data_IF_398674387744
#
_entry.id   IF_398674387744
#
_cell.length_a   1.000
_cell.length_b   1.000
_cell.length_c   1.000
_cell.angle_alpha   90.00
_cell.angle_beta   90.00
_cell.angle_gamma   90.00
#
_symmetry.space_group_name_H-M   'P 1'
#
loop_
_entity.id
_entity.type
_entity.pdbx_description
1 polymer ?
#
# COMPACT_ATOMS: atom_id res chain seq x y z
N UNK A 1 -43.54 -36.91 -66.50
CA UNK A 1 -42.82 -36.04 -68.18
C UNK A 1 -42.45 -34.64 -67.74
N UNK A 2 -40.97 -33.87 -67.59
CA UNK A 2 -40.99 -32.69 -67.61
C UNK A 2 -41.03 -32.14 -65.41
N UNK A 3 -38.83 -31.49 -65.75
CA UNK A 3 -38.36 -30.80 -65.29
C UNK A 3 -38.95 -29.54 -65.43
N UNK A 4 -39.24 -28.46 -64.98
CA UNK A 4 -37.55 -27.77 -64.06
C UNK A 4 -37.85 -26.88 -63.73
N UNK A 5 -37.62 -25.56 -62.61
CA UNK A 5 -37.55 -24.49 -62.29
C UNK A 5 -36.77 -23.86 -61.01
N UNK A 6 -35.42 -23.99 -61.16
CA UNK A 6 -34.42 -23.36 -59.92
C UNK A 6 -34.96 -21.96 -59.40
N UNK A 7 -35.36 -21.62 -58.39
CA UNK A 7 -35.21 -20.50 -57.39
C UNK A 7 -33.50 -19.67 -57.65
N UNK A 8 -33.67 -18.48 -58.21
CA UNK A 8 -32.61 -17.81 -58.43
C UNK A 8 -32.72 -16.51 -57.66
N UNK A 9 -31.76 -15.82 -56.83
CA UNK A 9 -31.57 -14.93 -56.50
C UNK A 9 -31.97 -13.89 -55.59
N UNK A 10 -32.35 -14.15 -54.41
CA UNK A 10 -32.06 -13.39 -53.31
C UNK A 10 -31.67 -13.32 -51.88
N UNK A 11 -30.40 -14.20 -51.97
CA UNK A 11 -29.72 -14.36 -51.23
C UNK A 11 -27.93 -13.73 -50.69
N UNK A 12 -27.93 -12.82 -51.60
CA UNK A 12 -27.01 -12.56 -51.71
C UNK A 12 -26.60 -10.77 -50.89
N UNK A 13 -27.64 -9.79 -50.36
CA UNK A 13 -27.72 -8.80 -50.31
C UNK A 13 -28.02 -8.53 -48.55
N UNK A 14 -28.11 -9.39 -47.76
CA UNK A 14 -27.83 -9.34 -46.13
C UNK A 14 -26.86 -9.71 -45.44
N UNK A 15 -25.95 -10.68 -46.19
CA UNK A 15 -24.35 -10.97 -45.68
C UNK A 15 -23.35 -9.94 -45.22
N UNK A 16 -23.65 -8.55 -46.29
CA UNK A 16 -22.60 -8.24 -46.62
C UNK A 16 -22.41 -6.66 -45.26
N UNK A 17 -23.49 -6.70 -44.88
CA UNK A 17 -23.90 -5.97 -43.31
C UNK A 17 -23.53 -6.37 -41.93
N UNK A 18 -23.48 -7.36 -41.61
CA UNK A 18 -22.35 -7.86 -40.85
C UNK A 18 -21.13 -7.78 -40.45
N UNK A 19 -20.55 -7.70 -41.44
CA UNK A 19 -18.90 -7.75 -41.04
C UNK A 19 -18.28 -6.35 -40.99
N UNK A 20 -18.78 -5.50 -40.72
CA UNK A 20 -18.39 -3.87 -41.20
C UNK A 20 -18.48 -3.60 -39.33
N UNK A 21 -18.48 -3.74 -38.37
CA UNK A 21 -18.27 -3.57 -37.52
C UNK A 21 -17.40 -3.77 -36.26
N UNK A 22 -16.42 -4.41 -37.24
CA UNK A 22 -14.93 -4.86 -36.02
C UNK A 22 -13.78 -4.26 -35.93
N UNK A 23 -13.77 -2.51 -36.76
CA UNK A 23 -12.43 -2.04 -37.06
C UNK A 23 -12.40 -0.99 -36.57
N UNK A 24 -12.73 -0.90 -35.43
CA UNK A 24 -12.13 0.84 -34.39
C UNK A 24 -12.01 0.53 -32.99
N UNK A 25 -11.05 -0.77 -32.44
CA UNK A 25 -10.73 -0.53 -30.96
C UNK A 25 -9.36 0.69 -31.46
N UNK A 26 -10.14 1.71 -30.71
CA UNK A 26 -8.85 2.83 -30.19
C UNK A 26 -7.95 2.13 -29.82
N UNK A 27 -6.57 2.17 -30.43
CA UNK A 27 -5.60 1.95 -29.28
C UNK A 27 -5.71 1.86 -27.38
N UNK A 28 -5.67 0.76 -26.86
CA UNK A 28 -5.67 0.87 -25.47
C UNK A 28 -4.74 1.66 -25.06
N UNK A 29 -4.65 2.53 -23.97
CA UNK A 29 -3.78 3.36 -23.57
C UNK A 29 -2.65 2.09 -23.32
N UNK A 30 -1.18 2.80 -23.66
CA UNK A 30 -0.14 1.65 -23.30
C UNK A 30 -0.22 1.51 -21.94
N UNK A 31 -0.17 0.39 -21.11
CA UNK A 31 0.02 -0.16 -19.83
C UNK A 31 0.72 0.59 -19.11
N UNK A 32 -0.02 1.14 -18.12
CA UNK A 32 1.09 2.86 -17.55
C UNK A 32 2.16 1.73 -17.04
N UNK A 33 3.47 2.05 -17.04
CA UNK A 33 4.46 1.46 -16.38
C UNK A 33 4.02 0.63 -14.97
N UNK A 34 4.66 -0.11 -15.41
CA UNK A 34 4.16 -1.31 -13.83
C UNK A 34 5.32 -0.76 -12.64
N UNK A 35 4.34 -0.54 -11.64
CA UNK A 35 4.77 0.32 -10.32
C UNK A 35 6.17 -0.26 -10.24
N UNK A 36 7.47 0.67 -9.94
CA UNK A 36 8.85 0.01 -9.75
C UNK A 36 8.81 -1.07 -8.69
N UNK A 37 7.83 -1.28 -7.32
CA UNK A 37 7.83 -2.38 -6.89
C UNK A 37 7.31 -3.55 -7.48
N UNK A 38 7.13 -3.67 -8.81
CA UNK A 38 6.02 -4.91 -10.00
C UNK A 38 7.75 -5.28 -10.72
N UNK A 39 8.08 -6.63 -10.27
CA UNK A 39 8.84 -7.52 -11.03
C UNK A 39 8.11 -8.51 -12.09
N UNK A 40 8.24 -9.61 -13.21
CA UNK A 40 8.13 -9.95 -13.85
C UNK A 40 7.80 -11.48 -12.64
N UNK A 41 8.58 -11.76 -11.56
CA UNK A 41 8.31 -12.53 -10.95
C UNK A 41 7.55 -12.45 -9.65
N UNK A 42 6.75 -10.77 -9.39
CA UNK A 42 5.79 -10.30 -8.69
C UNK A 42 6.22 -9.36 -7.96
N UNK A 43 6.11 -8.82 -6.79
CA UNK A 43 6.30 -7.98 -5.72
C UNK A 43 8.06 -7.55 -5.08
N UNK A 44 8.45 -6.52 -5.31
CA UNK A 44 9.82 -6.53 -4.92
C UNK A 44 9.83 -4.98 -4.61
N UNK A 45 10.20 -4.97 -3.28
CA UNK A 45 10.87 -4.09 -2.16
C UNK A 45 12.05 -2.73 -2.97
N UNK A 46 11.58 -1.83 -3.73
CA UNK A 46 13.06 -1.46 -4.54
C UNK A 46 13.78 -0.74 -3.40
N UNK A 47 13.64 -0.67 -2.30
CA UNK A 47 14.76 -0.10 -1.54
C UNK A 47 15.85 -0.93 -0.74
N UNK A 48 15.75 -2.28 -1.02
CA UNK A 48 16.52 -3.64 -0.82
C UNK A 48 17.25 -3.91 -1.65
N UNK A 49 18.46 -3.93 -0.83
CA UNK A 49 19.66 -4.55 -2.12
C UNK A 49 19.37 -6.30 -1.99
N UNK A 50 19.05 -6.66 -3.62
CA UNK A 50 18.34 -8.10 -3.97
C UNK A 50 19.55 -9.20 -3.39
N UNK A 51 20.40 -9.02 -2.17
CA UNK A 51 21.12 -9.92 -1.24
C UNK A 51 20.30 -11.13 -0.53
N UNK A 52 19.59 -11.89 -1.27
CA UNK A 52 18.63 -13.07 -0.73
C UNK A 52 18.85 -14.13 -0.79
N UNK A 53 20.80 -14.45 -0.83
CA UNK A 53 21.37 -15.69 -1.71
C UNK A 53 21.10 -16.86 -0.36
N UNK A 54 20.73 -16.51 0.46
CA UNK A 54 19.69 -17.66 1.63
C UNK A 54 19.09 -17.13 2.55
N UNK A 55 17.80 -17.37 2.52
CA UNK A 55 16.81 -16.71 3.26
C UNK A 55 16.89 -17.46 4.32
N UNK A 56 16.14 -18.95 4.17
CA UNK A 56 15.96 -20.17 5.38
C UNK A 56 17.52 -19.79 6.43
N UNK A 57 18.44 -19.58 5.78
CA UNK A 57 20.09 -19.80 6.59
C UNK A 57 19.63 -18.04 7.39
N UNK A 58 19.44 -16.99 6.72
CA UNK A 58 18.88 -15.53 7.13
C UNK A 58 17.89 -16.05 8.39
N UNK A 59 17.02 -16.51 8.38
CA UNK A 59 16.24 -16.89 9.18
C UNK A 59 16.78 -17.67 10.81
N UNK A 60 17.29 -18.72 9.98
CA UNK A 60 17.88 -19.08 11.44
C UNK A 60 18.77 -18.41 12.18
N UNK A 61 19.48 -18.00 11.40
CA UNK A 61 20.71 -17.13 12.23
C UNK A 61 19.85 -15.71 12.96
N UNK A 62 18.85 -15.72 12.57
CA UNK A 62 18.02 -14.54 12.92
C UNK A 62 17.41 -15.01 14.63
N UNK A 63 16.56 -16.08 13.91
CA UNK A 63 15.96 -17.16 15.23
C UNK A 63 16.99 -17.60 16.13
N UNK A 64 18.14 -17.85 16.18
CA UNK A 64 19.52 -18.10 17.53
C UNK A 64 20.04 -16.48 17.73
N UNK A 65 19.71 -16.03 17.50
CA UNK A 65 20.41 -14.45 17.39
C UNK A 65 22.15 -14.29 17.11
N UNK A 66 22.30 -14.69 16.11
CA UNK A 66 23.64 -14.94 15.85
C UNK A 66 23.94 -13.76 14.47
N UNK A 67 22.86 -12.90 14.22
CA UNK A 67 22.91 -11.14 13.34
C UNK A 67 23.89 -10.76 14.36
N UNK A 68 24.45 -9.52 13.19
CA UNK A 68 25.00 -8.50 13.79
C UNK A 68 24.30 -7.89 15.13
N UNK A 69 24.59 -7.57 16.39
CA UNK A 69 23.66 -6.65 17.54
C UNK A 69 23.76 -5.53 17.07
N UNK A 70 22.65 -4.61 16.73
CA UNK A 70 22.89 -3.59 16.85
C UNK A 70 23.61 -2.19 17.87
N UNK A 71 24.82 -2.12 18.32
CA UNK A 71 25.09 -0.98 18.96
C UNK A 71 24.54 0.25 19.09
N UNK A 72 24.00 0.66 20.54
CA UNK A 72 23.06 1.92 20.29
C UNK A 72 23.53 2.96 20.02
N UNK A 73 22.97 3.50 19.43
CA UNK A 73 24.03 5.21 18.59
C UNK A 73 24.12 6.07 19.48
N UNK A 74 24.37 6.04 20.90
CA UNK A 74 24.75 6.67 21.55
C UNK A 74 25.11 5.76 23.04
N UNK A 75 26.33 5.81 23.53
CA UNK A 75 26.47 5.14 25.20
C UNK A 75 25.36 5.74 25.77
N UNK A 76 25.00 4.48 26.58
CA UNK A 76 23.85 4.83 27.90
C UNK A 76 24.31 6.02 28.62
N UNK A 77 25.24 5.67 29.02
CA UNK A 77 26.17 6.36 29.72
C UNK A 77 26.12 8.40 29.30
N UNK A 78 25.90 8.45 27.92
CA UNK A 78 25.83 9.70 27.40
C UNK A 78 24.27 10.11 27.59
N UNK A 79 23.09 9.32 27.45
CA UNK A 79 21.71 9.53 27.25
C UNK A 79 21.25 9.99 28.52
N UNK A 80 21.22 11.59 28.77
CA UNK A 80 20.65 11.89 30.15
C UNK A 80 19.39 11.38 30.87
N UNK A 81 18.98 11.39 32.03
CA UNK A 81 18.25 10.37 32.12
C UNK A 81 16.67 11.69 31.97
N UNK A 82 16.04 10.94 30.75
CA UNK A 82 14.81 11.53 30.42
C UNK A 82 14.17 11.35 30.93
N UNK A 83 12.97 11.51 32.00
CA UNK A 83 11.28 11.47 32.43
C UNK A 83 10.89 11.98 32.07
N UNK A 84 9.72 11.97 30.90
CA UNK A 84 9.12 13.44 30.25
C UNK A 84 7.91 12.85 31.50
N UNK A 85 7.57 14.33 32.15
CA UNK A 85 5.93 14.75 32.67
C UNK A 85 5.50 14.11 31.83
N UNK A 86 4.23 13.37 32.50
CA UNK A 86 3.47 12.49 31.63
C UNK A 86 2.07 13.64 32.40
N UNK A 87 1.64 14.56 31.16
CA UNK A 87 -0.01 15.17 31.55
C UNK A 87 -0.64 14.68 31.28
N UNK A 88 -1.78 14.51 31.86
CA UNK A 88 -3.51 13.95 31.70
C UNK A 88 -3.85 14.73 30.56
N UNK A 89 -4.69 14.35 30.06
CA UNK A 89 -5.21 14.52 28.64
C UNK A 89 -6.72 15.23 29.32
N UNK A 90 -6.73 16.78 28.50
CA UNK A 90 -7.82 17.19 28.65
C UNK A 90 -9.08 16.52 27.61
N UNK A 91 -9.95 15.08 28.22
CA UNK A 91 -10.72 14.66 27.73
C UNK A 91 -11.79 15.31 26.87
N UNK A 92 -12.39 16.79 27.48
CA UNK A 92 -13.39 17.07 27.40
C UNK A 92 -12.95 18.02 25.93
N UNK A 93 -11.57 18.32 25.85
CA UNK A 93 -11.36 18.92 24.61
C UNK A 93 -11.01 18.12 23.59
N UNK A 94 -10.27 16.93 23.70
CA UNK A 94 -10.59 15.84 23.14
C UNK A 94 -12.08 14.95 22.09
N UNK A 95 -12.53 15.03 23.25
CA UNK A 95 -14.28 14.92 22.72
C UNK A 95 -15.35 16.08 21.76
N UNK A 96 -14.76 17.48 21.89
CA UNK A 96 -15.24 18.27 21.58
C UNK A 96 -14.14 18.98 21.18
N UNK A 97 -13.12 19.25 19.89
CA UNK A 97 -12.22 19.55 19.25
C UNK A 97 -13.15 21.06 18.75
N UNK A 98 -12.46 22.26 19.02
CA UNK A 98 -12.62 23.68 18.44
C UNK A 98 -12.98 23.02 17.17
N UNK A 99 -13.89 24.34 16.35
CA UNK A 99 -14.47 23.80 15.03
C UNK A 99 -13.27 24.77 14.63
N UNK A 100 -12.44 24.62 13.28
CA UNK A 100 -11.69 25.71 12.63
C UNK A 100 -10.32 25.35 13.14
N UNK A 101 -9.96 24.64 14.23
CA UNK A 101 -8.61 24.69 14.68
C UNK A 101 -8.01 23.46 14.55
N UNK A 102 -6.50 22.91 14.62
CA UNK A 102 -6.13 22.03 14.92
C UNK A 102 -5.31 21.86 15.97
N UNK A 103 -5.46 20.58 16.59
CA UNK A 103 -5.26 20.16 17.78
C UNK A 103 -4.10 18.72 17.78
N UNK A 104 -3.33 19.13 18.28
CA UNK A 104 -2.29 18.15 18.50
C UNK A 104 -1.68 17.54 19.72
N UNK A 105 -2.12 16.37 19.84
CA UNK A 105 -2.10 15.43 21.30
C UNK A 105 -0.80 14.36 21.09
N UNK A 106 0.61 14.43 21.87
CA UNK A 106 1.40 13.60 21.95
C UNK A 106 0.78 12.55 23.22
N UNK A 107 0.93 11.34 22.35
CA UNK A 107 0.65 10.46 23.26
C UNK A 107 2.01 9.54 23.63
N UNK A 108 3.05 9.80 22.76
CA UNK A 108 4.32 9.02 23.02
C UNK A 108 4.78 8.45 21.66
N UNK A 109 5.97 8.21 22.16
CA UNK A 109 7.10 7.69 20.51
C UNK A 109 6.57 8.70 19.45
N UNK A 110 6.59 8.14 18.55
CA UNK A 110 6.17 8.43 17.08
C UNK A 110 4.35 8.63 17.34
N UNK A 111 3.72 8.89 18.44
CA UNK A 111 2.22 8.52 18.23
C UNK A 111 1.77 9.50 18.62
N UNK A 112 0.85 10.16 17.79
CA UNK A 112 0.14 11.76 17.80
C UNK A 112 -1.33 11.28 17.34
N UNK A 113 -2.52 12.19 18.35
CA UNK A 113 -3.61 12.61 17.73
C UNK A 113 -3.68 13.68 17.71
N UNK A 114 -3.86 13.75 15.76
CA UNK A 114 -3.95 15.26 15.12
C UNK A 114 -5.63 15.00 15.08
N UNK A 115 -6.58 16.24 15.41
CA UNK A 115 -7.85 16.25 15.34
C UNK A 115 -8.06 17.67 14.41
N UNK A 116 -8.52 17.80 13.23
CA UNK A 116 -8.79 18.72 12.33
C UNK A 116 -10.04 18.41 11.85
N UNK A 117 -10.88 19.69 11.80
CA UNK A 117 -12.47 19.99 10.63
C UNK A 117 -12.97 18.61 11.02
N UNK A 118 -13.28 17.99 12.36
CA UNK A 118 -13.76 16.69 12.36
C UNK A 118 -13.01 15.59 12.41
N UNK A 119 -12.00 15.27 11.58
CA UNK A 119 -11.41 14.54 11.75
C UNK A 119 -9.89 13.98 12.76
N UNK A 120 -9.96 12.58 12.89
CA UNK A 120 -8.95 12.24 13.98
C UNK A 120 -8.02 11.54 13.06
N UNK A 121 -6.77 11.80 13.40
CA UNK A 121 -5.89 11.28 12.53
C UNK A 121 -5.32 10.76 13.49
N UNK A 122 -4.71 9.34 13.65
CA UNK A 122 -3.51 8.85 14.82
C UNK A 122 -2.38 8.72 13.58
N UNK A 123 -0.99 8.92 14.13
CA UNK A 123 0.46 8.30 14.10
C UNK A 123 1.08 7.12 14.24
N UNK A 124 1.07 5.83 13.61
CA UNK A 124 1.94 5.04 14.15
C UNK A 124 1.56 4.59 15.65
N UNK A 125 0.25 4.13 15.29
CA UNK A 125 -0.19 3.79 16.94
C UNK A 125 0.97 2.24 17.77
N UNK A 126 1.56 3.12 19.01
CA UNK A 126 2.18 2.13 19.85
C UNK A 126 1.55 1.94 21.30
N UNK A 127 0.87 1.40 21.89
CA UNK A 127 0.06 1.46 23.04
C UNK A 127 0.40 0.38 23.83
N UNK A 128 1.09 -0.72 23.33
CA UNK A 128 1.94 -1.71 24.05
C UNK A 128 3.13 -1.17 25.05
N UNK A 129 3.35 -1.73 26.22
CA UNK A 129 4.54 -1.53 27.36
C UNK A 129 5.93 -1.98 25.89
N UNK A 130 5.82 -2.34 25.30
CA UNK A 130 7.38 -2.65 24.53
C UNK A 130 6.74 -3.06 22.37
N UNK A 131 7.61 -2.76 21.85
CA UNK A 131 7.84 -2.91 20.42
C UNK A 131 8.30 -4.03 19.91
N UNK A 132 8.09 -5.67 19.85
CA UNK A 132 8.92 -6.70 19.53
C UNK A 132 7.44 -7.44 18.43
N UNK A 133 8.02 -8.02 17.93
CA UNK A 133 6.83 -8.82 17.05
C UNK A 133 6.63 -10.52 18.10
#
# INVERSE_FOLDING_TARGET
MRRTGIICGLGMGLLSLILGACAARAPLPSPAPLAVHHTAGGFQNPHLPLDHKNPFGQFLRWYFGFGPKEPPAVPREEVPEYQPEVAAPDLNHLSSPAPGVIQVTWIGHSTFLIQSNGVNILTDPVFGKYASP
#
